data_IF_309089788403
#
_entry.id   IF_309089788403
#
_cell.length_a   1.000
_cell.length_b   1.000
_cell.length_c   1.000
_cell.angle_alpha   90.00
_cell.angle_beta   90.00
_cell.angle_gamma   90.00
#
_symmetry.space_group_name_H-M   'P 1'
#
loop_
_entity.id
_entity.type
_entity.pdbx_description
1 polymer ?
#
# COMPACT_ATOMS: atom_id res chain seq x y z
N UNK A 1 -41.24 2.17 40.72
CA UNK A 1 -41.29 1.11 40.15
C UNK A 1 -41.08 1.38 38.65
N UNK A 2 -42.03 1.75 37.99
CA UNK A 2 -42.51 1.91 36.37
C UNK A 2 -41.29 3.00 35.76
N UNK A 3 -41.01 4.14 36.88
CA UNK A 3 -40.08 5.18 36.57
C UNK A 3 -38.62 4.69 36.73
N UNK A 4 -37.91 3.91 37.42
CA UNK A 4 -36.67 3.27 37.78
C UNK A 4 -36.54 2.55 36.29
N UNK A 5 -37.48 1.14 35.80
CA UNK A 5 -37.16 0.95 34.74
C UNK A 5 -36.97 1.37 33.62
N UNK A 6 -38.18 2.25 33.53
CA UNK A 6 -38.05 3.21 32.06
C UNK A 6 -36.16 4.02 32.06
N UNK A 7 -35.77 4.57 33.43
CA UNK A 7 -34.38 5.03 33.46
C UNK A 7 -33.41 4.26 33.01
N UNK A 8 -33.36 2.43 33.42
CA UNK A 8 -32.20 1.62 33.20
C UNK A 8 -32.46 1.29 31.65
N UNK A 9 -33.92 1.20 31.18
CA UNK A 9 -33.91 0.69 29.62
C UNK A 9 -32.70 1.87 28.52
N UNK A 10 -33.58 3.11 29.37
CA UNK A 10 -32.92 4.13 28.57
C UNK A 10 -31.35 4.49 28.45
N UNK A 11 -30.49 4.28 29.64
CA UNK A 11 -29.56 4.13 30.11
C UNK A 11 -28.86 3.02 29.27
N UNK A 12 -29.37 2.03 28.94
CA UNK A 12 -29.08 0.38 28.77
C UNK A 12 -29.08 0.68 27.18
N UNK A 13 -30.12 1.25 26.94
CA UNK A 13 -30.65 1.34 25.13
C UNK A 13 -28.86 2.44 24.63
N UNK A 14 -29.17 3.88 25.55
CA UNK A 14 -28.02 4.54 25.01
C UNK A 14 -26.72 3.80 24.99
N UNK A 15 -25.81 3.01 25.88
CA UNK A 15 -24.76 1.99 25.83
C UNK A 15 -24.66 1.44 24.78
N UNK A 16 -26.04 0.65 24.51
CA UNK A 16 -26.40 -0.64 23.19
C UNK A 16 -25.84 0.08 22.26
N UNK A 17 -26.00 1.40 21.36
CA UNK A 17 -25.93 2.18 20.44
C UNK A 17 -24.67 2.84 20.75
N UNK A 18 -24.18 2.92 21.76
CA UNK A 18 -23.07 3.48 21.97
C UNK A 18 -22.15 2.35 21.36
N UNK A 19 -22.00 0.99 22.08
CA UNK A 19 -20.89 -0.23 21.75
C UNK A 19 -21.24 -0.68 20.16
N UNK A 20 -22.49 -0.27 19.93
CA UNK A 20 -22.50 -0.89 17.92
C UNK A 20 -21.69 0.52 17.15
N UNK A 21 -22.11 1.87 17.58
CA UNK A 21 -21.46 2.89 17.19
C UNK A 21 -19.45 2.88 17.15
N UNK A 22 -19.69 2.06 17.89
CA UNK A 22 -17.73 2.12 18.28
C UNK A 22 -17.31 0.44 17.52
N UNK A 23 -18.36 -0.42 17.79
CA UNK A 23 -18.30 -1.55 16.29
C UNK A 23 -17.61 -0.96 15.10
N UNK A 24 -18.72 -0.16 14.63
CA UNK A 24 -18.87 0.29 13.63
C UNK A 24 -17.32 1.16 13.09
N UNK A 25 -17.01 2.10 14.50
CA UNK A 25 -15.74 2.76 13.75
C UNK A 25 -14.62 1.88 14.01
N UNK A 26 -13.96 0.95 14.82
CA UNK A 26 -13.18 0.05 14.86
C UNK A 26 -12.98 -0.84 13.44
N UNK A 27 -14.34 -1.89 13.18
CA UNK A 27 -14.36 -2.52 12.62
C UNK A 27 -14.28 -2.27 10.58
N UNK A 28 -15.11 -1.18 11.05
CA UNK A 28 -15.11 -0.70 9.67
C UNK A 28 -14.64 0.15 8.79
N UNK A 29 -14.54 1.48 9.94
CA UNK A 29 -14.03 2.89 9.30
C UNK A 29 -12.89 2.80 9.39
N UNK A 30 -12.10 2.43 10.39
CA UNK A 30 -10.77 2.41 10.30
C UNK A 30 -10.21 1.81 9.76
N UNK A 31 -10.72 0.80 9.43
CA UNK A 31 -9.69 -0.16 8.29
C UNK A 31 -9.78 0.17 6.90
N UNK A 32 -10.60 1.17 6.30
CA UNK A 32 -11.04 1.39 5.10
C UNK A 32 -9.81 2.58 5.16
N UNK A 33 -10.11 3.76 6.69
CA UNK A 33 -9.35 4.74 6.27
C UNK A 33 -7.32 4.34 5.87
N UNK A 34 -7.20 3.11 6.81
CA UNK A 34 -5.57 2.64 6.85
C UNK A 34 -5.67 2.04 5.15
N UNK A 35 -6.57 1.71 4.67
CA UNK A 35 -6.36 1.29 3.55
C UNK A 35 -5.85 2.13 2.20
N UNK A 36 -7.07 3.01 2.24
CA UNK A 36 -6.94 4.41 1.65
C UNK A 36 -5.33 4.95 1.58
N UNK A 37 -5.42 4.90 2.89
CA UNK A 37 -3.98 5.57 3.73
C UNK A 37 -2.82 5.01 2.46
N UNK A 38 -2.50 3.40 2.62
CA UNK A 38 -1.71 2.83 1.77
C UNK A 38 -1.72 2.97 0.62
N UNK A 39 -2.92 3.21 -0.11
CA UNK A 39 -2.84 3.23 -1.59
C UNK A 39 -2.55 4.62 -1.69
N UNK A 40 -2.99 6.06 -0.75
CA UNK A 40 -2.66 7.02 -1.11
C UNK A 40 -0.43 6.94 -0.84
N UNK A 41 0.23 6.34 -0.06
CA UNK A 41 1.24 6.14 -0.01
C UNK A 41 2.19 5.35 -1.12
N UNK A 42 1.57 4.81 -1.81
CA UNK A 42 1.75 3.84 -2.84
C UNK A 42 1.88 4.73 -4.19
N UNK A 43 0.84 5.23 -4.21
CA UNK A 43 0.70 6.77 -5.21
C UNK A 43 1.24 7.48 -5.25
N UNK A 44 1.82 8.00 -4.20
CA UNK A 44 2.89 9.13 -3.68
C UNK A 44 4.20 8.24 -4.28
N UNK A 45 4.58 7.28 -4.08
CA UNK A 45 6.02 6.32 -4.52
C UNK A 45 6.15 6.72 -5.85
N UNK A 46 4.92 5.99 -6.73
CA UNK A 46 5.04 5.61 -7.95
C UNK A 46 4.94 6.75 -8.60
N UNK A 47 4.58 8.05 -8.07
CA UNK A 47 5.11 9.50 -8.80
C UNK A 47 6.28 9.95 -8.77
N UNK A 48 7.14 9.95 -7.15
CA UNK A 48 7.64 10.62 -6.85
C UNK A 48 9.09 9.42 -7.92
N UNK A 49 9.45 8.79 -7.38
CA UNK A 49 10.14 7.84 -7.87
C UNK A 49 10.14 7.14 -9.33
N UNK A 50 9.16 7.52 -10.21
CA UNK A 50 8.90 7.59 -11.33
C UNK A 50 10.40 7.45 -12.23
N UNK A 51 11.58 8.60 -12.19
CA UNK A 51 12.54 8.90 -12.23
C UNK A 51 13.27 7.38 -12.26
N UNK A 52 13.34 6.90 -11.04
CA UNK A 52 13.99 5.56 -10.77
C UNK A 52 14.04 4.68 -11.77
N UNK A 53 12.38 4.19 -11.61
CA UNK A 53 12.33 3.12 -12.28
C UNK A 53 11.61 2.88 -13.84
N UNK A 54 11.76 3.93 -14.14
CA UNK A 54 12.07 4.27 -15.81
C UNK A 54 13.43 4.27 -16.14
N UNK A 55 14.04 4.96 -15.59
CA UNK A 55 15.60 4.17 -15.62
C UNK A 55 16.80 3.48 -14.66
N UNK A 56 16.36 2.52 -15.10
CA UNK A 56 16.98 1.37 -14.26
C UNK A 56 18.52 1.35 -14.46
N UNK A 57 19.11 1.41 -13.81
CA UNK A 57 20.61 1.68 -13.85
C UNK A 57 21.81 0.35 -14.10
N UNK A 58 22.61 0.25 -15.03
CA UNK A 58 23.67 -0.80 -15.04
C UNK A 58 24.33 -0.74 -14.74
N UNK A 59 24.60 -0.84 -12.73
CA UNK A 59 25.99 -0.95 -12.38
C UNK A 59 27.44 -0.86 -12.71
N UNK A 60 27.57 -2.14 -13.94
CA UNK A 60 29.04 -2.34 -14.50
C UNK A 60 29.19 -1.68 -15.73
N UNK A 61 28.11 -0.64 -16.08
CA UNK A 61 28.32 -0.25 -17.35
C UNK A 61 28.06 1.86 -16.80
N UNK A 62 27.82 2.04 -15.90
CA UNK A 62 27.05 3.39 -15.76
C UNK A 62 28.48 3.90 -14.71
N UNK A 63 29.73 4.58 -15.19
CA UNK A 63 30.38 5.30 -14.57
C UNK A 63 30.49 6.28 -13.52
N UNK A 64 29.12 6.79 -13.89
CA UNK A 64 28.44 8.27 -13.95
C UNK A 64 27.63 8.09 -12.34
N UNK A 65 27.49 6.83 -12.33
CA UNK A 65 26.64 6.58 -11.03
C UNK A 65 27.41 6.96 -9.46
N UNK A 66 27.13 7.93 -8.86
CA UNK A 66 27.34 8.69 -7.92
C UNK A 66 27.02 7.94 -6.54
N UNK A 67 27.35 8.07 -5.64
CA UNK A 67 26.79 7.64 -4.22
C UNK A 67 25.68 8.22 -4.10
N UNK A 68 25.00 9.71 -4.70
CA UNK A 68 23.73 9.92 -4.08
C UNK A 68 22.26 9.55 -5.17
N UNK A 69 23.23 8.91 -6.32
CA UNK A 69 22.48 7.96 -6.95
C UNK A 69 22.26 6.84 -6.14
N UNK A 70 22.99 6.27 -5.93
CA UNK A 70 23.20 5.00 -5.20
C UNK A 70 22.25 5.25 -4.06
N UNK A 71 22.09 6.12 -3.06
CA UNK A 71 21.69 6.61 -1.92
C UNK A 71 20.07 6.18 -2.16
N UNK A 72 19.87 7.17 -3.57
CA UNK A 72 18.56 7.63 -4.11
C UNK A 72 17.64 6.04 -4.58
N UNK A 73 18.61 4.87 -5.11
CA UNK A 73 17.55 3.85 -6.00
C UNK A 73 17.62 3.07 -4.61
N UNK A 74 18.58 3.12 -3.65
CA UNK A 74 18.19 1.86 -2.32
C UNK A 74 16.87 2.56 -1.60
N UNK A 75 16.59 3.76 -1.40
CA UNK A 75 16.03 4.57 -0.66
C UNK A 75 14.86 4.31 -1.33
N UNK A 76 14.11 4.22 -3.01
CA UNK A 76 13.36 3.55 -3.81
C UNK A 76 12.90 2.03 -3.58
N UNK A 77 14.23 1.32 -3.50
CA UNK A 77 14.05 0.44 -3.63
C UNK A 77 13.78 -0.50 -2.39
N UNK A 78 13.96 0.62 -0.87
CA UNK A 78 13.45 0.13 0.30
C UNK A 78 11.92 0.90 0.32
N UNK A 79 11.52 2.01 -0.16
CA UNK A 79 10.38 2.55 0.32
C UNK A 79 8.89 1.61 -0.59
N UNK A 80 9.20 0.96 -1.36
CA UNK A 80 8.56 -0.32 -2.39
C UNK A 80 8.71 -1.37 -1.64
N UNK A 81 9.63 -1.88 -1.06
CA UNK A 81 9.44 -2.97 -0.53
C UNK A 81 8.61 -2.91 0.93
N UNK A 82 8.75 -1.51 1.76
CA UNK A 82 8.09 -1.30 2.64
C UNK A 82 6.26 -1.30 2.62
N UNK A 83 5.71 -0.54 1.06
CA UNK A 83 4.89 -0.37 1.25
C UNK A 83 4.50 -2.01 0.77
N UNK A 84 5.13 -2.39 0.00
CA UNK A 84 4.52 -4.10 -0.23
C UNK A 84 4.07 -4.92 1.05
N UNK A 85 4.98 -4.56 2.26
CA UNK A 85 4.80 -5.33 3.22
C UNK A 85 3.92 -4.28 4.29
N UNK A 86 3.32 -3.03 4.47
CA UNK A 86 2.30 -2.70 4.58
C UNK A 86 0.91 -3.17 3.59
N UNK A 87 1.18 -3.17 2.53
CA UNK A 87 -0.16 -3.80 1.67
C UNK A 87 -0.58 -5.55 2.24
N UNK A 88 0.61 -6.48 2.27
CA UNK A 88 0.55 -7.53 2.84
C UNK A 88 0.52 -7.63 4.32
N UNK A 89 0.74 -6.95 4.93
CA UNK A 89 0.49 -6.36 6.52
C UNK A 89 -1.10 -6.28 6.49
N UNK A 90 -1.71 -5.03 5.93
CA UNK A 90 -2.56 -4.65 5.77
C UNK A 90 -3.69 -6.20 5.49
N UNK A 91 -3.78 -6.91 4.45
CA UNK A 91 -4.29 -7.73 3.68
C UNK A 91 -4.38 -9.22 5.15
N UNK A 92 -3.44 -9.70 5.41
CA UNK A 92 -3.63 -10.78 6.51
C UNK A 92 -4.23 -10.04 8.13
N UNK A 93 -4.22 -8.63 8.23
CA UNK A 93 -4.77 -8.10 9.42
C UNK A 93 -6.24 -8.17 9.07
N UNK A 94 -6.91 -8.00 7.92
CA UNK A 94 -8.22 -7.36 7.40
C UNK A 94 -8.66 -7.97 5.91
N UNK A 95 -8.62 -9.56 6.11
CA UNK A 95 -8.69 -9.77 4.36
C UNK A 95 -10.06 -9.80 4.15
N UNK A 96 -11.18 -9.41 4.71
CA UNK A 96 -12.38 -9.20 3.91
C UNK A 96 -12.48 -7.74 3.40
N UNK A 97 -11.42 -7.10 3.44
CA UNK A 97 -11.80 -5.62 2.83
C UNK A 97 -11.13 -5.66 1.76
N UNK A 98 -10.16 -6.56 1.58
CA UNK A 98 -9.32 -7.06 -0.02
C UNK A 98 -9.92 -7.64 -0.50
N UNK A 99 -9.78 -7.74 -2.04
CA UNK A 99 -9.95 -8.85 -3.10
C UNK A 99 -8.20 -9.68 -2.60
N UNK A 100 -7.84 -10.83 -2.60
CA UNK A 100 -6.90 -11.37 -2.53
C UNK A 100 -5.86 -11.20 -3.63
N UNK A 101 -6.80 -11.59 -4.72
CA UNK A 101 -5.81 -11.66 -5.80
C UNK A 101 -5.01 -10.53 -6.32
N UNK A 102 -5.78 -9.32 -6.32
CA UNK A 102 -5.45 -7.75 -6.75
C UNK A 102 -4.33 -7.42 -5.64
N UNK A 103 -4.52 -7.72 -3.88
CA UNK A 103 -3.72 -6.95 -3.18
C UNK A 103 -2.21 -8.20 -3.70
N UNK A 104 -2.74 -9.22 -3.65
CA UNK A 104 -0.98 -10.47 -3.93
C UNK A 104 -0.30 -9.89 -5.30
N UNK A 105 -1.42 -9.07 -6.24
CA UNK A 105 -0.73 -8.98 -7.66
C UNK A 105 -0.08 -7.13 -7.68
N UNK A 106 -0.29 -6.73 -6.83
CA UNK A 106 -0.14 -5.23 -6.40
C UNK A 106 0.92 -5.40 -5.80
N UNK A 107 1.14 -6.25 -4.18
CA UNK A 107 2.38 -6.46 -3.53
C UNK A 107 3.48 -7.01 -4.55
N UNK A 108 3.17 -8.14 -4.89
CA UNK A 108 4.34 -8.83 -6.13
C UNK A 108 5.12 -8.03 -7.03
N UNK A 109 3.90 -7.01 -8.05
CA UNK A 109 4.63 -6.13 -8.68
C UNK A 109 5.44 -4.92 -8.33
N UNK A 110 5.37 -4.34 -6.73
CA UNK A 110 5.78 -3.20 -5.88
C UNK A 110 7.26 -3.97 -5.67
N UNK A 111 7.23 -5.27 -5.16
CA UNK A 111 8.30 -5.86 -4.99
C UNK A 111 9.41 -6.21 -6.51
N UNK A 112 8.28 -5.88 -7.52
CA UNK A 112 9.00 -6.59 -8.85
C UNK A 112 9.79 -5.06 -9.36
N UNK A 113 8.58 -3.82 -9.36
CA UNK A 113 10.09 -2.72 -9.21
C UNK A 113 11.19 -2.66 -7.99
N UNK A 114 10.82 -2.76 -7.31
CA UNK A 114 11.93 -2.48 -6.49
C UNK A 114 12.92 -3.34 -6.42
N UNK A 115 13.36 -4.54 -7.38
CA UNK A 115 14.05 -5.12 -7.74
C UNK A 115 14.54 -4.97 -8.97
N UNK A 116 13.58 -4.16 -10.14
CA UNK A 116 13.91 -3.43 -11.19
C UNK A 116 14.26 -2.55 -11.69
N UNK A 117 15.25 -2.17 -10.49
CA UNK A 117 16.03 -0.96 -10.52
C UNK A 117 17.28 -1.11 -10.80
N UNK A 118 18.36 -2.20 -10.80
CA UNK A 118 19.47 -2.83 -11.36
C UNK A 118 18.86 -3.43 -12.53
N UNK A 119 20.17 -3.39 -13.32
CA UNK A 119 19.68 -4.50 -14.34
C UNK A 119 20.74 -3.97 -15.33
N UNK A 120 21.02 -5.16 -16.27
CA UNK A 120 22.22 -5.36 -16.96
C UNK A 120 21.44 -5.05 -18.65
N UNK A 121 20.30 -5.10 -18.47
CA UNK A 121 19.63 -4.86 -19.74
C UNK A 121 18.54 -3.77 -19.46
N UNK A 122 18.70 -2.49 -19.81
CA UNK A 122 17.84 -1.25 -19.73
C UNK A 122 16.85 -1.27 -20.08
N UNK A 123 16.52 -1.74 -21.49
CA UNK A 123 15.55 -1.52 -22.39
C UNK A 123 14.23 -2.22 -22.15
N UNK A 124 15.05 -3.67 -21.67
CA UNK A 124 13.90 -4.63 -21.37
C UNK A 124 13.68 -4.61 -19.78
N UNK A 125 13.94 -3.81 -19.18
CA UNK A 125 13.63 -3.80 -17.72
C UNK A 125 12.74 -2.41 -17.64
N UNK A 126 12.90 -1.47 -18.28
CA UNK A 126 11.94 -0.22 -18.45
C UNK A 126 10.63 -0.71 -18.90
N UNK A 127 10.38 -1.57 -19.61
CA UNK A 127 8.95 -2.64 -20.29
C UNK A 127 8.53 -2.86 -19.10
N UNK A 128 9.31 -4.22 -18.58
CA UNK A 128 8.98 -4.67 -17.47
C UNK A 128 8.53 -3.82 -15.81
N UNK A 129 8.97 -2.74 -15.66
CA UNK A 129 8.86 -1.72 -14.70
C UNK A 129 7.64 -1.26 -15.16
N UNK A 130 7.20 -0.63 -16.15
CA UNK A 130 5.65 0.11 -16.67
C UNK A 130 5.06 -1.20 -16.34
N UNK A 131 5.10 -2.60 -16.86
CA UNK A 131 4.16 -3.07 -16.71
C UNK A 131 4.04 -3.89 -15.38
N UNK A 132 4.71 -4.01 -14.59
CA UNK A 132 4.73 -3.80 -13.02
C UNK A 132 4.38 -2.65 -12.19
N UNK A 133 4.45 -1.18 -12.59
CA UNK A 133 3.69 0.35 -12.51
C UNK A 133 1.89 -0.50 -12.88
N UNK A 134 1.77 -0.68 -13.71
CA UNK A 134 0.20 -0.96 -14.05
C UNK A 134 -0.15 -2.15 -13.75
N UNK A 135 0.01 -3.42 -12.90
CA UNK A 135 -0.31 -4.21 -12.23
C UNK A 135 -0.75 -3.56 -10.86
N UNK A 136 0.24 -2.47 -10.31
CA UNK A 136 0.14 -1.82 -9.27
C UNK A 136 -1.33 -1.20 -9.15
N UNK A 137 -1.20 -0.48 -9.86
CA UNK A 137 -2.40 0.80 -10.73
C UNK A 137 -3.67 -0.27 -10.81
N UNK A 138 -3.81 -1.25 -11.43
CA UNK A 138 -5.06 -1.89 -11.47
C UNK A 138 -5.57 -2.81 -10.41
N UNK A 139 -4.38 -3.50 -9.64
CA UNK A 139 -4.09 -3.89 -8.23
C UNK A 139 -5.31 -3.45 -7.33
N UNK A 140 -4.53 -1.98 -7.12
CA UNK A 140 -5.17 -1.08 -6.20
C UNK A 140 -6.49 -0.09 -6.44
N UNK A 141 -6.49 -0.42 -7.96
CA UNK A 141 -7.43 0.52 -8.21
C UNK A 141 -6.99 2.06 -8.38
N UNK A 142 -5.37 2.86 -9.10
CA UNK A 142 -4.91 3.86 -8.63
C UNK A 142 -5.77 4.46 -9.97
N UNK A 143 -5.70 5.66 -10.14
CA UNK A 143 -5.96 6.59 -11.34
C UNK A 143 -4.39 7.06 -11.97
#
# INVERSE_FOLDING_TARGET
MKILLSTFLTIVSGSLVFIVGQIVVECYVKPMQEYKSIKSEISYILVYYANVFMNPVNKAEDNFFTDTWQTLYDEASKELRIAASKLAGFKQRKPFFVKKDKVEMAQSALIGLSNGLFTSDVFRQVERNEKMRREICEGLNLK
#
